data_IF_305944446639
#
_entry.id   IF_305944446639
#
_cell.length_a   1.000
_cell.length_b   1.000
_cell.length_c   1.000
_cell.angle_alpha   90.00
_cell.angle_beta   90.00
_cell.angle_gamma   90.00
#
_symmetry.space_group_name_H-M   'P 1'
#
loop_
_entity.id
_entity.type
_entity.pdbx_description
1 polymer ?
#
# COMPACT_ATOMS: atom_id res chain seq x y z
N UNK A 1 -11.92 -9.68 -11.48
CA UNK A 1 -11.15 -8.44 -10.84
C UNK A 1 -11.05 -7.75 -11.91
N UNK A 2 -10.22 -8.28 -13.07
CA UNK A 2 -10.00 -7.70 -14.41
C UNK A 2 -11.21 -6.43 -14.94
N UNK A 3 -12.70 -6.51 -14.05
CA UNK A 3 -13.45 -5.93 -14.63
C UNK A 3 -13.65 -4.43 -13.00
N UNK A 4 -13.08 -4.65 -12.68
CA UNK A 4 -13.41 -3.90 -11.45
C UNK A 4 -13.21 -2.64 -11.73
N UNK A 5 -13.32 -1.51 -11.18
CA UNK A 5 -13.79 0.03 -11.21
C UNK A 5 -12.12 0.12 -10.43
N UNK A 6 -10.97 1.10 -11.08
CA UNK A 6 -10.23 1.67 -10.83
C UNK A 6 -9.84 2.36 -9.47
N UNK A 7 -11.14 2.94 -9.18
CA UNK A 7 -11.29 3.71 -7.87
C UNK A 7 -11.08 2.50 -6.42
N UNK A 8 -12.41 1.19 -7.09
CA UNK A 8 -12.71 -0.14 -6.14
C UNK A 8 -11.20 -0.94 -5.81
N UNK A 9 -10.28 -0.42 -6.75
CA UNK A 9 -8.93 -1.27 -6.92
C UNK A 9 -7.79 -0.64 -5.75
N UNK A 10 -8.28 0.62 -6.01
CA UNK A 10 -7.10 1.40 -4.93
C UNK A 10 -8.04 1.16 -3.39
N UNK A 11 -8.68 1.67 -3.45
CA UNK A 11 -9.89 1.33 -2.04
C UNK A 11 -9.36 -0.42 -1.28
N UNK A 12 -9.27 -1.03 -2.34
CA UNK A 12 -8.73 -2.50 -1.97
C UNK A 12 -7.47 -2.33 -1.48
N UNK A 13 -6.05 -1.75 -2.72
CA UNK A 13 -5.01 -1.97 -2.14
C UNK A 13 -4.82 -1.28 -0.84
N UNK A 14 -5.31 0.27 -0.85
CA UNK A 14 -5.22 0.80 0.80
C UNK A 14 -6.00 -0.32 1.78
N UNK A 15 -7.13 -0.70 1.49
CA UNK A 15 -7.28 -1.60 2.71
C UNK A 15 -6.43 -3.11 3.14
N UNK A 16 -6.04 -3.35 2.32
CA UNK A 16 -4.84 -4.51 1.95
C UNK A 16 -3.76 -4.20 2.46
N UNK A 17 -3.42 -3.07 2.06
CA UNK A 17 -2.25 -2.38 3.19
C UNK A 17 -2.29 -2.38 4.56
N UNK A 18 -3.23 -2.04 4.82
CA UNK A 18 -3.49 -1.33 6.48
C UNK A 18 -3.69 -3.32 7.19
N UNK A 19 -4.23 -3.72 6.29
CA UNK A 19 -4.59 -5.53 6.93
C UNK A 19 -3.17 -5.70 6.98
N UNK A 20 -2.32 -5.81 6.22
CA UNK A 20 -0.39 -6.37 6.09
C UNK A 20 0.08 -5.68 7.23
N UNK A 21 -0.50 -4.13 7.15
CA UNK A 21 0.38 -3.67 8.44
C UNK A 21 -0.24 -4.63 9.83
N UNK A 22 -1.32 -4.62 9.79
CA UNK A 22 -1.81 -5.07 11.33
C UNK A 22 -0.93 -6.36 11.76
N UNK A 23 -1.39 -7.34 10.47
CA UNK A 23 -0.42 -8.56 10.64
C UNK A 23 0.58 -8.87 11.12
N UNK A 24 1.21 -7.57 10.20
CA UNK A 24 2.93 -7.96 10.61
C UNK A 24 2.89 -7.33 12.34
N UNK A 25 2.42 -6.19 12.47
CA UNK A 25 2.24 -6.19 14.32
C UNK A 25 2.07 -7.41 15.09
N UNK A 26 1.02 -7.85 14.70
CA UNK A 26 1.10 -9.24 15.34
C UNK A 26 2.25 -10.10 15.50
N UNK A 27 2.82 -10.44 14.08
CA UNK A 27 3.88 -11.07 13.95
C UNK A 27 4.48 -10.47 15.03
N UNK A 28 5.18 -9.40 15.14
CA UNK A 28 6.37 -8.58 15.21
C UNK A 28 5.93 -8.98 17.34
N UNK A 29 4.88 -9.05 17.48
CA UNK A 29 4.35 -9.42 19.07
C UNK A 29 4.50 -10.49 19.44
N UNK A 30 4.76 -11.80 18.61
CA UNK A 30 4.73 -13.49 18.87
C UNK A 30 6.42 -13.42 18.49
N UNK A 31 6.95 -11.94 18.11
CA UNK A 31 8.54 -12.82 17.24
C UNK A 31 8.30 -13.85 16.40
N UNK A 32 7.85 -13.33 15.36
CA UNK A 32 7.69 -14.64 14.15
C UNK A 32 8.01 -13.52 13.36
N UNK A 33 9.46 -13.88 12.94
CA UNK A 33 10.26 -12.81 12.59
C UNK A 33 10.40 -13.56 10.50
N UNK A 34 9.89 -14.09 10.48
CA UNK A 34 10.06 -15.07 9.04
C UNK A 34 8.17 -14.32 8.27
N UNK A 35 7.43 -14.88 9.07
CA UNK A 35 6.64 -13.86 9.11
C UNK A 35 6.27 -12.54 8.78
N UNK A 36 6.40 -11.85 9.54
CA UNK A 36 7.08 -10.39 9.56
C UNK A 36 7.37 -9.84 8.58
N UNK A 37 8.61 -11.05 7.92
CA UNK A 37 9.19 -9.92 6.91
C UNK A 37 8.28 -10.37 5.66
N UNK A 38 7.77 -11.44 5.65
CA UNK A 38 6.65 -11.86 4.42
C UNK A 38 5.61 -10.27 4.73
N UNK A 39 4.98 -10.15 5.93
CA UNK A 39 4.24 -9.76 5.85
C UNK A 39 4.12 -7.69 5.45
N UNK A 40 5.69 -7.57 5.99
CA UNK A 40 5.98 -5.92 5.81
C UNK A 40 6.15 -5.93 4.03
N UNK A 41 7.10 -6.71 3.58
CA UNK A 41 7.19 -7.23 2.10
C UNK A 41 6.07 -6.89 1.43
N UNK A 42 4.89 -7.47 1.67
CA UNK A 42 3.48 -7.43 1.27
C UNK A 42 3.17 -5.98 1.33
N UNK A 43 3.34 -5.64 2.48
CA UNK A 43 2.64 -4.13 2.66
C UNK A 43 3.61 -2.97 1.75
N UNK A 44 4.62 -3.32 1.54
CA UNK A 44 5.78 -2.63 0.75
C UNK A 44 4.98 -2.37 -0.96
N UNK A 45 5.27 -3.41 -1.06
CA UNK A 45 4.71 -4.27 -2.46
C UNK A 45 3.42 -2.96 -3.04
N UNK A 46 2.02 -3.63 -1.73
CA UNK A 46 0.95 -2.64 -2.18
C UNK A 46 1.19 -1.52 -1.83
N UNK A 47 1.95 -0.90 -1.32
CA UNK A 47 2.04 0.78 -1.04
C UNK A 47 2.70 1.77 -2.64
N UNK A 48 3.77 0.46 -3.05
CA UNK A 48 4.37 0.59 -4.23
C UNK A 48 3.18 0.81 -5.52
N UNK A 49 2.55 -0.61 -5.67
CA UNK A 49 1.19 -0.61 -6.09
C UNK A 49 0.45 0.80 -6.39
N UNK A 50 0.33 1.43 -5.07
CA UNK A 50 -0.88 2.89 -4.43
C UNK A 50 0.18 4.04 -5.53
N UNK A 51 1.43 3.72 -4.89
CA UNK A 51 2.23 5.26 -5.96
C UNK A 51 2.19 5.13 -7.65
N UNK A 52 2.22 3.65 -8.17
CA UNK A 52 2.31 3.55 -9.59
C UNK A 52 0.95 3.51 -10.11
N UNK A 53 -0.10 3.81 -9.15
CA UNK A 53 -1.59 3.31 -9.88
C UNK A 53 -1.96 5.65 -9.61
N UNK A 54 -0.97 6.29 -9.52
CA UNK A 54 -1.12 7.70 -9.52
C UNK A 54 -0.92 8.33 -10.84
N UNK A 55 -1.66 9.32 -11.08
CA UNK A 55 -1.41 9.65 -12.75
C UNK A 55 -0.61 11.03 -12.21
N UNK A 56 0.55 11.37 -12.06
CA UNK A 56 0.80 12.84 -11.55
C UNK A 56 0.18 13.17 -12.74
N UNK A 57 0.31 13.07 -14.09
CA UNK A 57 -0.22 14.29 -15.38
C UNK A 57 -1.66 14.77 -15.06
N UNK A 58 -1.95 14.11 -14.22
CA UNK A 58 -3.70 14.73 -14.18
C UNK A 58 -3.42 15.37 -12.79
N UNK A 59 -2.87 14.74 -11.46
CA UNK A 59 -3.65 14.73 -10.12
C UNK A 59 -2.53 16.44 -9.86
N UNK A 60 -1.24 16.72 -10.48
CA UNK A 60 -0.50 17.66 -10.47
C UNK A 60 -0.26 17.69 -8.77
N UNK A 61 -0.08 18.60 -7.96
CA UNK A 61 0.84 18.48 -6.89
C UNK A 61 0.64 17.54 -5.62
N UNK A 62 -1.24 17.11 -5.78
CA UNK A 62 -1.62 16.54 -5.04
C UNK A 62 -1.10 14.82 -5.31
N UNK A 63 -0.85 14.47 -6.56
CA UNK A 63 -0.20 13.56 -6.68
C UNK A 63 1.18 13.48 -6.24
N UNK A 64 1.68 14.24 -6.73
CA UNK A 64 3.26 14.30 -6.72
C UNK A 64 3.12 14.75 -4.93
N UNK A 65 2.78 15.04 -3.73
CA UNK A 65 2.79 14.86 -2.55
C UNK A 65 2.42 13.61 -1.67
N UNK A 66 1.56 12.39 -2.85
CA UNK A 66 1.38 11.37 -2.20
C UNK A 66 2.34 10.15 -2.54
N UNK A 67 2.60 10.88 -3.60
CA UNK A 67 3.94 9.72 -4.16
C UNK A 67 5.09 10.26 -3.45
N UNK A 68 5.32 11.45 -2.52
CA UNK A 68 6.54 11.70 -1.76
C UNK A 68 6.20 10.85 -0.62
N UNK A 69 5.10 10.84 0.06
CA UNK A 69 4.42 10.24 1.68
C UNK A 69 4.75 8.58 1.31
N UNK A 70 3.81 8.04 0.41
CA UNK A 70 4.27 6.63 -0.46
C UNK A 70 5.28 6.15 -0.20
N UNK A 71 6.66 7.31 -0.80
CA UNK A 71 7.54 6.76 -0.87
C UNK A 71 8.58 6.81 1.00
N UNK A 72 8.08 8.01 2.06
CA UNK A 72 8.24 7.82 3.16
C UNK A 72 7.59 6.76 3.54
N UNK A 73 6.68 6.28 3.84
CA UNK A 73 5.93 5.11 4.05
C UNK A 73 6.99 4.03 3.73
N UNK A 74 7.08 3.88 2.53
CA UNK A 74 7.91 2.64 2.25
C UNK A 74 9.41 2.36 3.23
N UNK A 75 9.96 3.67 3.08
CA UNK A 75 11.13 3.79 4.00
C UNK A 75 10.88 3.05 5.51
N UNK A 76 9.76 3.97 6.31
CA UNK A 76 9.74 3.55 7.63
C UNK A 76 8.90 1.83 7.71
N UNK A 77 8.71 1.46 6.61
CA UNK A 77 8.31 0.06 6.80
C UNK A 77 9.79 -0.71 6.62
N UNK A 78 10.50 -0.73 5.76
CA UNK A 78 12.02 -1.19 6.03
C UNK A 78 12.09 -1.01 7.24
N UNK A 79 12.63 0.44 7.98
CA UNK A 79 12.90 0.34 9.19
C UNK A 79 12.56 -0.42 10.72
N UNK A 80 10.54 -0.14 10.03
CA UNK A 80 9.90 -1.06 11.19
C UNK A 80 10.57 -2.28 11.12
N UNK A 81 10.55 -3.38 10.05
CA UNK A 81 11.16 -4.72 10.05
C UNK A 81 12.43 -4.73 10.39
N UNK A 82 13.68 -3.98 10.21
CA UNK A 82 14.68 -3.75 10.64
C UNK A 82 14.71 -3.79 11.69
N UNK A 83 14.16 -3.15 12.14
CA UNK A 83 14.88 -2.58 13.92
C UNK A 83 13.10 -3.06 14.79
N UNK A 84 12.35 -4.46 14.20
CA UNK A 84 11.12 -4.30 15.19
C UNK A 84 10.80 -3.99 15.75
N UNK A 85 10.30 -2.61 15.08
CA UNK A 85 9.59 -1.11 15.69
C UNK A 85 8.17 -1.17 15.48
N UNK A 86 7.51 -1.67 16.00
CA UNK A 86 6.09 -1.58 16.16
C UNK A 86 5.40 -0.20 16.21
N UNK A 87 5.93 0.86 17.02
CA UNK A 87 5.58 2.23 16.61
C UNK A 87 5.89 2.74 15.41
N UNK A 88 6.65 2.18 14.50
CA UNK A 88 6.69 2.61 12.90
C UNK A 88 5.62 2.22 12.07
N UNK A 89 5.31 0.80 12.24
CA UNK A 89 3.71 0.18 12.02
C UNK A 89 2.75 1.26 12.19
N UNK A 90 2.59 1.67 13.33
CA UNK A 90 1.71 2.16 14.03
C UNK A 90 1.82 3.43 12.98
N UNK A 91 2.89 4.01 12.92
CA UNK A 91 2.72 5.86 11.95
C UNK A 91 2.49 5.47 10.44
N UNK A 92 2.60 3.96 10.04
CA UNK A 92 2.45 4.25 8.72
C UNK A 92 0.92 3.44 8.21
N UNK A 93 0.57 2.92 9.47
CA UNK A 93 -1.09 2.88 9.14
C UNK A 93 -1.58 3.84 9.23
N UNK A 94 -1.46 5.01 10.54
CA UNK A 94 -2.29 6.00 10.48
C UNK A 94 -2.01 7.13 9.11
N UNK A 95 -1.07 6.66 8.69
CA UNK A 95 -0.76 7.64 7.70
C UNK A 95 -1.62 6.94 6.17
N UNK A 96 -1.18 5.83 6.48
CA UNK A 96 -1.86 4.99 4.73
C UNK A 96 -3.77 5.60 4.97
N UNK A 97 -4.10 5.77 6.95
CA UNK A 97 -5.53 5.54 6.48
C UNK A 97 -5.79 7.46 5.99
N UNK A 98 -5.21 8.03 6.21
CA UNK A 98 -5.02 9.58 6.51
C UNK A 98 -4.99 10.05 4.95
N UNK A 99 -4.24 9.12 4.58
CA UNK A 99 -3.75 9.25 2.92
C UNK A 99 -4.69 9.00 2.06
N UNK A 100 -6.28 8.63 2.33
CA UNK A 100 -7.39 8.02 1.20
C UNK A 100 -7.13 9.25 0.27
N UNK A 101 -7.57 8.46 -1.12
CA UNK A 101 -7.85 9.16 -2.47
C UNK A 101 -9.10 9.73 -1.98
N UNK A 102 -9.15 11.55 -2.16
CA UNK A 102 -10.39 11.98 -2.34
C UNK A 102 -11.01 11.93 -3.27
N UNK A 103 -11.90 10.85 -3.23
CA UNK A 103 -12.93 11.23 -4.77
C UNK A 103 -12.62 11.06 -5.91
N UNK A 104 -13.02 12.38 -6.52
CA UNK A 104 -12.36 12.68 -8.00
C UNK A 104 -11.14 13.69 -8.41
N UNK A 105 -10.73 14.14 -7.14
CA UNK A 105 -9.70 14.50 -7.59
C UNK A 105 -8.44 13.91 -8.06
N UNK A 106 -8.25 12.87 -7.46
CA UNK A 106 -7.15 12.04 -8.01
C UNK A 106 -7.64 10.68 -8.86
N UNK A 107 -7.34 10.55 -9.87
CA UNK A 107 -7.40 9.79 -11.16
C UNK A 107 -6.36 8.61 -11.04
N UNK A 108 -6.80 7.04 -11.08
CA UNK A 108 -5.83 6.10 -11.22
C UNK A 108 -5.46 5.92 -13.09
N UNK A 109 -4.16 5.21 -12.86
CA UNK A 109 -3.96 5.23 -14.33
C UNK A 109 -4.88 4.16 -15.04
N UNK A 110 -4.89 4.71 -16.63
CA UNK A 110 -6.44 3.37 -17.83
C UNK A 110 -5.09 2.23 -17.26
N UNK A 111 -5.36 1.28 -17.52
CA UNK A 111 -5.69 -0.41 -17.54
C UNK A 111 -4.85 -0.62 -16.29
N UNK A 112 -5.30 0.14 -15.09
CA UNK A 112 -4.81 -0.60 -13.94
C UNK A 112 -4.68 -1.46 -13.58
N UNK A 113 -5.70 -2.26 -13.53
CA UNK A 113 -6.16 -3.67 -13.45
C UNK A 113 -4.93 -4.42 -14.07
N UNK A 114 -4.52 -4.16 -15.10
CA UNK A 114 -3.31 -4.90 -16.30
C UNK A 114 -1.89 -4.56 -15.65
N UNK A 115 -2.00 -3.28 -15.24
CA UNK A 115 -0.69 -2.78 -14.92
C UNK A 115 -0.15 -3.36 -13.75
N UNK A 116 -1.12 -3.94 -13.22
CA UNK A 116 -1.38 -4.52 -11.62
C UNK A 116 -0.80 -5.69 -11.90
N UNK A 117 -1.63 -6.73 -12.96
CA UNK A 117 -1.07 -7.63 -13.25
C UNK A 117 0.33 -8.14 -13.54
N UNK A 118 0.90 -7.06 -14.41
CA UNK A 118 2.44 -7.02 -14.84
C UNK A 118 2.87 -7.19 -13.66
N UNK A 119 2.77 -6.44 -12.20
CA UNK A 119 3.28 -6.07 -11.53
C UNK A 119 3.61 -7.08 -10.21
N UNK A 120 2.85 -8.02 -10.68
CA UNK A 120 2.06 -9.44 -9.47
C UNK A 120 1.57 -9.30 -8.33
N UNK A 121 1.04 -7.87 -8.38
CA UNK A 121 0.18 -7.62 -6.95
C UNK A 121 -1.54 -7.95 -7.40
N UNK A 122 -1.67 -8.67 -8.69
CA UNK A 122 -2.96 -9.67 -8.77
C UNK A 122 -3.08 -10.70 -8.12
N UNK A 123 -2.48 -11.25 -7.58
CA UNK A 123 -2.42 -12.65 -6.34
C UNK A 123 -2.35 -11.83 -5.46
N UNK A 124 -1.78 -11.07 -4.97
CA UNK A 124 -2.14 -10.11 -3.42
C UNK A 124 -3.79 -9.56 -3.33
N UNK A 125 -3.82 -8.85 -4.13
CA UNK A 125 -5.50 -8.46 -4.62
C UNK A 125 -6.63 -10.03 -4.06
N UNK A 126 -6.34 -10.96 -4.92
CA UNK A 126 -7.29 -11.98 -4.91
C UNK A 126 -6.99 -12.60 -2.95
N UNK A 127 -6.30 -12.38 -2.50
CA UNK A 127 -5.70 -13.20 -1.20
C UNK A 127 -6.45 -12.35 -0.23
N UNK A 128 -6.77 -11.00 -0.62
CA UNK A 128 -7.24 -10.01 0.50
C UNK A 128 -8.30 -9.99 0.97
N UNK A 129 -8.88 -10.95 1.14
CA UNK A 129 -10.60 -11.17 1.61
C UNK A 129 -10.51 -11.75 2.99
#
# INVERSE_FOLDING_TARGET
VTEADPHRLIQMLMQGGLDRIAQAKGAMERDAFAEKGVLVGKAINIIGGLRYALDKSIGGELAENLDRLYEYMTMRLFEASRHNDIEKLNEVGRLLERSRWPGTRLRPKRKLSVLLASCGLASDLLTMR
#
